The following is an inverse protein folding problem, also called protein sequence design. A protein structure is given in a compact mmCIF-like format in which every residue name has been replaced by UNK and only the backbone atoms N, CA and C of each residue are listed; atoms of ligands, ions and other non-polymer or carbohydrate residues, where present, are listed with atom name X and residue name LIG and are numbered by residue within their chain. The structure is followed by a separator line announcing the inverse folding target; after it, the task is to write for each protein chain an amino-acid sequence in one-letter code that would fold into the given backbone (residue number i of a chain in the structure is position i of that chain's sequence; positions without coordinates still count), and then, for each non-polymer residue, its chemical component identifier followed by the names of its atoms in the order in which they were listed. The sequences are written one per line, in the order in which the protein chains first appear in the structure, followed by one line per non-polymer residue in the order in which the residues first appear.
data_IF_062497754994
#
_entry.id   IF_062497754994
#
_cell.length_a   1.000
_cell.length_b   1.000
_cell.length_c   1.000
_cell.angle_alpha   90.00
_cell.angle_beta   90.00
_cell.angle_gamma   90.00
#
_symmetry.space_group_name_H-M   'P 1'
#
loop_
_entity.id
_entity.type
_entity.pdbx_description
1 polymer ?
#
# COMPACT_ATOMS: atom_id res chain seq x y z
N UNK A 1 22.57 8.64 -7.71
CA UNK A 1 21.13 8.18 -8.02
C UNK A 1 20.55 7.99 -6.81
N UNK A 2 19.54 8.52 -6.29
CA UNK A 2 19.22 8.45 -5.32
C UNK A 2 17.79 8.12 -5.20
N UNK A 3 16.99 7.13 -4.06
CA UNK A 3 16.15 6.67 -3.97
C UNK A 3 15.74 6.01 -2.89
N UNK A 4 13.92 6.29 -2.62
CA UNK A 4 13.13 6.15 -1.53
C UNK A 4 12.19 4.85 -1.27
N UNK A 5 12.70 4.41 -0.09
CA UNK A 5 11.72 3.29 0.62
C UNK A 5 10.68 3.99 1.51
N UNK A 6 9.55 3.90 1.60
CA UNK A 6 8.29 4.49 2.21
C UNK A 6 8.07 3.17 3.40
N UNK A 7 8.10 3.43 4.57
CA UNK A 7 7.68 2.22 5.51
C UNK A 7 6.30 2.42 6.12
N UNK A 8 5.18 2.16 6.54
CA UNK A 8 4.32 2.38 7.13
C UNK A 8 4.60 0.53 8.32
N UNK A 9 4.71 1.50 9.30
CA UNK A 9 4.70 -0.10 10.57
C UNK A 9 3.61 0.78 11.84
N UNK A 10 2.53 0.32 11.87
CA UNK A 10 1.30 1.39 13.10
C UNK A 10 1.97 0.84 13.78
N UNK A 11 2.43 1.13 15.14
CA UNK A 11 2.17 0.78 16.24
C UNK A 11 1.94 2.18 17.15
N UNK A 12 0.60 1.86 17.76
CA UNK A 12 0.12 2.78 18.76
C UNK A 12 0.89 2.82 20.31
N UNK A 13 0.95 3.58 20.70
CA UNK A 13 0.90 4.15 22.08
C UNK A 13 0.34 5.44 22.66
N UNK A 14 -0.37 5.14 24.16
CA UNK A 14 -1.27 5.85 24.46
C UNK A 14 -1.00 7.12 24.95
N UNK A 15 -1.84 8.44 24.69
CA UNK A 15 -1.68 9.00 25.91
C UNK A 15 -0.96 10.69 25.88
N UNK A 16 -0.79 11.49 25.57
CA UNK A 16 -0.12 12.85 25.99
C UNK A 16 -1.25 14.15 25.25
N UNK A 17 -1.38 14.75 26.24
CA UNK A 17 -2.21 16.22 26.70
C UNK A 17 -1.43 17.19 25.69
N UNK A 18 -2.71 17.95 25.11
CA UNK A 18 -2.00 19.28 24.03
C UNK A 18 -1.58 20.13 24.52
N UNK A 19 -0.32 20.96 24.06
CA UNK A 19 -0.20 22.01 24.00
C UNK A 19 0.11 22.89 22.49
N UNK A 20 -0.30 24.18 22.17
CA UNK A 20 -0.36 24.75 21.14
C UNK A 20 1.04 25.00 20.84
N UNK A 21 0.84 25.00 19.38
CA UNK A 21 2.36 25.26 18.48
C UNK A 21 2.45 26.84 18.32
N UNK A 22 3.79 27.00 18.94
CA UNK A 22 4.29 29.03 18.40
C UNK A 22 4.98 28.35 16.87
N UNK A 23 4.57 28.65 15.61
CA UNK A 23 5.34 28.85 14.48
C UNK A 23 6.23 29.37 14.83
N UNK A 24 7.64 28.96 14.30
CA UNK A 24 8.76 29.48 14.40
C UNK A 24 9.23 29.82 12.67
N UNK A 25 9.01 30.93 11.92
CA UNK A 25 9.63 31.25 10.79
C UNK A 25 10.84 30.86 10.77
N UNK A 26 11.97 30.46 9.89
CA UNK A 26 13.14 30.52 9.48
C UNK A 26 13.36 30.98 8.04
N UNK A 27 13.84 31.70 8.14
CA UNK A 27 14.67 32.09 6.88
C UNK A 27 16.09 31.62 6.29
N UNK A 28 16.19 31.07 5.50
CA UNK A 28 17.47 30.43 4.82
C UNK A 28 17.79 31.04 3.74
N UNK A 29 19.30 32.26 4.39
CA UNK A 29 19.79 33.20 3.14
C UNK A 29 21.19 32.47 2.20
N UNK A 30 21.10 32.23 1.25
CA UNK A 30 22.13 31.70 0.24
C UNK A 30 23.06 32.79 0.12
N UNK A 31 23.78 32.62 0.51
CA UNK A 31 25.46 33.34 -0.14
C UNK A 31 26.08 32.53 -0.84
N UNK A 32 26.19 32.50 -2.41
CA UNK A 32 27.48 32.09 -2.96
C UNK A 32 28.87 32.42 -2.53
N UNK A 33 29.80 32.23 -2.44
CA UNK A 33 31.10 32.02 -2.25
C UNK A 33 32.34 32.05 -3.33
N UNK A 34 32.29 32.95 -3.85
CA UNK A 34 33.13 33.16 -5.11
C UNK A 34 34.71 33.02 -4.28
N UNK A 35 35.06 31.73 -5.11
CA UNK A 35 37.26 31.92 -4.75
C UNK A 35 37.85 32.53 -5.17
N UNK A 36 38.43 33.18 -3.98
CA UNK A 36 39.79 33.95 -3.86
C UNK A 36 41.04 32.60 -4.27
N UNK A 37 41.73 32.91 -5.30
CA UNK A 37 43.12 32.65 -5.45
C UNK A 37 43.82 32.54 -4.43
N UNK A 38 44.66 31.38 -3.59
CA UNK A 38 45.72 31.49 -3.56
C UNK A 38 46.17 30.43 -2.15
N UNK A 39 47.16 29.17 -3.07
CA UNK A 39 48.42 28.59 -2.17
C UNK A 39 48.20 27.64 -1.23
N UNK A 40 48.44 26.37 -1.84
CA UNK A 40 49.01 25.78 -1.01
C UNK A 40 48.47 23.80 -1.29
N UNK A 41 48.69 22.82 -1.89
CA UNK A 41 48.27 21.50 -1.39
C UNK A 41 48.53 20.97 0.09
N UNK A 42 47.08 20.85 0.38
CA UNK A 42 46.58 19.58 1.33
C UNK A 42 46.07 18.77 0.62
N UNK A 43 45.74 17.39 0.53
CA UNK A 43 44.70 16.85 0.09
C UNK A 43 44.34 16.20 1.07
N UNK A 44 43.63 16.91 1.83
CA UNK A 44 42.24 16.71 3.28
C UNK A 44 41.41 16.20 2.01
N UNK A 45 40.91 15.07 1.89
CA UNK A 45 39.54 14.83 1.70
C UNK A 45 38.70 15.33 2.40
N UNK A 46 37.72 16.58 2.00
CA UNK A 46 36.95 17.22 2.59
C UNK A 46 35.23 16.20 3.33
N UNK A 47 35.66 15.99 4.86
CA UNK A 47 34.70 15.18 5.21
C UNK A 47 33.30 15.22 4.87
N UNK A 48 32.69 14.39 4.66
CA UNK A 48 31.19 14.60 3.98
C UNK A 48 30.95 14.92 4.75
N UNK A 49 29.74 16.17 5.47
CA UNK A 49 29.37 16.36 6.27
C UNK A 49 27.82 15.49 6.86
N UNK A 50 27.55 14.63 5.76
CA UNK A 50 26.31 13.56 5.91
C UNK A 50 27.10 12.24 6.08
N UNK A 51 26.46 11.52 6.90
CA UNK A 51 26.53 10.13 7.18
C UNK A 51 26.49 9.11 5.44
N UNK A 52 27.35 8.35 5.33
CA UNK A 52 27.12 7.61 3.87
C UNK A 52 26.00 6.89 3.90
N UNK A 53 25.29 6.08 5.01
CA UNK A 53 24.55 5.55 5.52
C UNK A 53 24.44 5.33 6.91
N UNK A 54 23.25 5.10 7.40
CA UNK A 54 22.69 5.17 8.97
C UNK A 54 21.65 4.43 9.22
N UNK A 55 21.14 3.49 8.27
CA UNK A 55 20.13 2.48 8.51
C UNK A 55 20.41 1.34 7.62
N UNK A 56 20.33 0.35 7.78
CA UNK A 56 20.53 -0.95 7.22
C UNK A 56 18.69 -1.72 7.12
N UNK A 57 18.49 -2.37 6.01
CA UNK A 57 17.29 -3.60 6.02
C UNK A 57 18.16 -4.46 5.71
N UNK A 58 17.99 -5.80 6.42
CA UNK A 58 18.40 -6.89 7.03
C UNK A 58 17.09 -7.76 6.17
N UNK A 59 17.41 -8.94 5.02
CA UNK A 59 16.68 -9.81 4.54
C UNK A 59 16.27 -10.73 5.58
N UNK A 60 15.71 -11.83 5.89
CA UNK A 60 15.96 -13.23 5.87
C UNK A 60 16.83 -14.05 5.41
N UNK A 61 17.11 -14.07 3.98
CA UNK A 61 18.00 -14.62 3.40
C UNK A 61 19.35 -14.82 3.76
N UNK A 62 19.76 -13.14 4.63
CA UNK A 62 20.69 -12.67 4.86
C UNK A 62 21.63 -11.78 4.19
N UNK A 63 20.88 -11.31 3.33
CA UNK A 63 21.45 -9.98 2.43
C UNK A 63 20.83 -8.86 3.22
N UNK A 64 21.85 -7.80 3.61
CA UNK A 64 22.21 -6.72 4.32
C UNK A 64 22.51 -5.17 3.27
N UNK A 65 20.91 -4.57 3.42
CA UNK A 65 21.44 -3.39 2.49
C UNK A 65 21.13 -1.89 3.49
N UNK A 66 22.15 -1.52 3.21
CA UNK A 66 22.81 -0.40 3.84
C UNK A 66 22.35 1.17 3.07
N UNK A 67 21.65 1.81 3.79
CA UNK A 67 20.88 2.91 3.48
C UNK A 67 21.00 4.18 4.23
N UNK A 68 20.36 5.24 3.71
CA UNK A 68 20.18 6.33 4.42
C UNK A 68 18.50 6.04 5.09
N UNK A 69 18.39 6.90 6.36
CA UNK A 69 17.46 7.21 6.77
C UNK A 69 16.17 8.39 6.84
N UNK A 70 15.30 8.33 6.85
CA UNK A 70 14.39 9.72 6.77
C UNK A 70 12.96 9.14 7.72
N UNK A 71 12.92 10.05 8.45
CA UNK A 71 11.55 9.91 9.35
C UNK A 71 12.00 9.08 10.96
N UNK A 72 11.19 8.23 11.32
CA UNK A 72 11.06 7.48 12.72
C UNK A 72 12.83 6.79 12.60
N UNK A 73 13.29 6.73 13.99
CA UNK A 73 14.34 6.03 14.21
C UNK A 73 14.18 5.00 14.94
N UNK A 74 14.76 3.47 14.92
CA UNK A 74 14.36 2.38 16.13
C UNK A 74 14.68 1.49 14.89
N UNK A 75 14.14 0.10 14.96
CA UNK A 75 14.42 -1.16 14.40
C UNK A 75 12.54 -1.64 14.70
N UNK A 76 12.30 -2.04 13.13
CA UNK A 76 11.17 -2.36 12.87
C UNK A 76 11.13 -3.78 12.29
N UNK A 77 10.44 -4.68 12.28
CA UNK A 77 10.22 -5.71 11.56
C UNK A 77 8.90 -6.11 10.60
N UNK A 78 8.84 -6.28 9.48
CA UNK A 78 7.72 -6.61 8.69
C UNK A 78 8.31 -7.57 7.14
N UNK A 79 7.08 -7.67 6.58
CA UNK A 79 7.16 -8.57 5.36
C UNK A 79 7.29 -7.14 4.04
N UNK A 80 8.47 -7.95 3.23
CA UNK A 80 8.78 -6.68 2.40
C UNK A 80 8.26 -7.15 0.95
N UNK A 81 7.17 -6.49 0.45
CA UNK A 81 6.53 -6.17 -0.56
C UNK A 81 7.07 -4.99 -1.30
N UNK A 82 7.00 -5.25 -2.64
CA UNK A 82 7.10 -3.95 -3.82
C UNK A 82 6.04 -3.55 -5.03
N UNK A 83 5.90 -2.48 -4.90
CA UNK A 83 4.73 -1.98 -5.57
C UNK A 83 5.37 -1.20 -6.76
N UNK A 84 4.82 -1.41 -8.15
CA UNK A 84 4.99 -1.07 -9.03
C UNK A 84 3.93 0.52 -9.13
N UNK A 85 3.36 0.79 -8.76
CA UNK A 85 2.80 2.08 -9.38
C UNK A 85 4.02 3.28 -9.22
N UNK A 86 3.79 3.93 -10.32
CA UNK A 86 4.89 4.99 -10.52
C UNK A 86 4.17 6.45 -9.72
N UNK A 87 2.72 6.33 -9.25
CA UNK A 87 2.49 7.59 -8.59
C UNK A 87 1.71 7.09 -7.90
N UNK A 88 1.12 8.08 -6.66
CA UNK A 88 0.06 7.76 -5.50
C UNK A 88 0.90 7.40 -4.38
N UNK A 89 2.03 7.07 -4.12
CA UNK A 89 2.69 7.04 -3.21
C UNK A 89 2.20 7.53 -1.95
N UNK A 90 1.45 8.81 -1.41
CA UNK A 90 0.63 9.27 -0.74
C UNK A 90 -0.42 8.06 -0.11
N UNK A 91 -1.23 7.74 -1.24
CA UNK A 91 -2.27 7.13 -0.97
C UNK A 91 -1.90 5.82 -0.93
N UNK A 92 -0.80 5.09 -0.96
CA UNK A 92 -0.09 3.57 -0.99
C UNK A 92 0.25 3.73 0.52
N UNK A 93 1.34 4.88 0.98
CA UNK A 93 1.52 4.77 2.44
C UNK A 93 0.16 4.96 3.03
N UNK A 94 -1.12 5.21 2.93
CA UNK A 94 -1.74 5.41 4.08
C UNK A 94 -3.07 4.10 3.34
N UNK A 95 -2.71 2.86 3.10
CA UNK A 95 -3.85 1.93 2.77
C UNK A 95 -3.66 1.20 3.64
N UNK A 96 -4.47 0.77 4.12
CA UNK A 96 -4.27 0.08 5.33
C UNK A 96 -4.04 -1.47 5.52
N UNK A 97 -4.11 -1.62 3.99
CA UNK A 97 -3.88 -3.29 3.51
C UNK A 97 -2.15 -3.38 3.53
N UNK A 98 -1.17 -2.67 3.95
CA UNK A 98 0.01 -2.89 4.13
C UNK A 98 0.57 -2.61 5.62
N UNK A 99 -0.16 -2.65 6.56
CA UNK A 99 -0.25 -2.87 8.03
C UNK A 99 0.97 -3.97 8.69
N UNK A 100 1.87 -3.88 8.78
CA UNK A 100 2.92 -4.89 8.70
C UNK A 100 4.01 -4.84 7.86
N UNK A 101 3.81 -4.26 6.65
CA UNK A 101 4.84 -4.31 5.68
C UNK A 101 5.63 -3.26 5.63
N UNK A 102 6.64 -3.66 4.67
CA UNK A 102 7.22 -2.66 4.25
C UNK A 102 7.19 -2.74 2.71
N UNK A 103 6.89 -1.36 2.30
CA UNK A 103 6.78 -1.11 0.62
C UNK A 103 7.58 -0.52 0.28
N UNK A 104 8.20 -1.66 -0.98
CA UNK A 104 9.13 -1.07 -1.87
C UNK A 104 8.45 -0.42 -3.18
N UNK A 105 8.74 0.87 -3.09
CA UNK A 105 8.92 1.25 -4.14
C UNK A 105 9.35 1.27 -5.62
N UNK A 106 8.90 0.76 -6.64
CA UNK A 106 10.12 0.44 -8.05
C UNK A 106 10.32 2.22 -8.72
N UNK A 107 9.31 2.72 -8.55
CA UNK A 107 9.67 4.38 -8.98
C UNK A 107 10.97 5.05 -8.06
N UNK A 108 11.79 5.55 -8.67
CA UNK A 108 13.07 5.78 -8.31
C UNK A 108 13.01 7.63 -7.44
N UNK A 109 11.86 7.98 -8.11
CA UNK A 109 11.78 9.28 -7.55
C UNK A 109 10.22 9.54 -7.07
N UNK A 110 10.11 9.30 -5.09
CA UNK A 110 8.97 9.17 -4.39
C UNK A 110 9.25 10.62 -4.15
N UNK A 111 8.33 11.31 -3.22
CA UNK A 111 8.32 12.35 -2.87
C UNK A 111 8.22 13.70 -3.73
N UNK A 112 8.16 13.67 -5.32
CA UNK A 112 8.44 14.43 -5.76
C UNK A 112 6.92 15.93 -6.15
N UNK A 113 5.96 15.00 -5.84
CA UNK A 113 4.26 15.92 -5.55
C UNK A 113 3.97 16.20 -4.37
N UNK A 114 5.12 16.32 -3.03
CA UNK A 114 4.71 16.62 -1.54
C UNK A 114 4.03 15.80 -1.12
N UNK A 115 2.83 16.35 -0.04
CA UNK A 115 2.07 15.28 0.37
C UNK A 115 0.92 16.77 0.53
N UNK A 116 -0.32 16.18 0.67
CA UNK A 116 -1.33 16.92 0.51
C UNK A 116 -2.57 16.40 1.83
N UNK A 117 -2.23 17.50 2.84
CA UNK A 117 -3.48 17.00 3.50
C UNK A 117 -5.40 17.17 3.45
N UNK A 118 -5.50 17.30 1.88
CA UNK A 118 -6.50 17.54 1.81
C UNK A 118 -7.29 16.17 1.63
N UNK A 119 -8.49 15.97 2.23
CA UNK A 119 -9.20 14.38 2.65
C UNK A 119 -9.42 13.90 1.13
N UNK A 120 -8.81 13.17 0.53
CA UNK A 120 -8.15 12.11 -0.55
C UNK A 120 -9.15 10.94 -0.06
N UNK A 121 -10.68 10.21 0.07
CA UNK A 121 -11.08 8.96 0.71
C UNK A 121 -11.09 9.02 2.18
N UNK A 122 -11.92 8.46 2.42
CA UNK A 122 -12.89 8.06 3.63
C UNK A 122 -11.81 8.16 4.83
N UNK A 123 -12.26 8.59 5.82
CA UNK A 123 -11.36 8.97 7.01
C UNK A 123 -10.28 9.13 7.27
N UNK A 124 -9.42 9.97 5.69
CA UNK A 124 -8.14 10.21 5.53
C UNK A 124 -8.29 11.81 6.32
N UNK A 125 -8.93 12.35 6.98
CA UNK A 125 -8.84 13.97 7.36
C UNK A 125 -8.64 13.85 8.96
N UNK A 126 -8.53 12.53 9.68
CA UNK A 126 -7.41 12.33 10.87
C UNK A 126 -6.11 11.41 10.68
N UNK A 127 -6.17 10.72 9.56
CA UNK A 127 -5.23 10.01 9.13
C UNK A 127 -3.76 10.78 8.36
N UNK A 128 -4.56 11.62 7.59
CA UNK A 128 -3.47 12.28 7.13
C UNK A 128 -2.16 13.54 7.86
N UNK A 129 -2.68 13.95 8.80
CA UNK A 129 -1.98 14.82 9.51
C UNK A 129 -1.23 14.09 10.25
N UNK A 130 -1.84 12.88 10.31
CA UNK A 130 -0.57 11.69 11.18
C UNK A 130 0.47 11.39 10.72
N UNK A 131 0.81 10.71 9.44
CA UNK A 131 1.57 10.02 8.84
C UNK A 131 2.95 11.06 8.61
N UNK A 132 3.23 11.96 8.90
CA UNK A 132 4.17 13.14 8.92
C UNK A 132 4.49 13.08 11.02
N UNK A 133 3.23 13.10 11.04
CA UNK A 133 3.68 13.11 12.74
C UNK A 133 3.64 11.57 13.39
N UNK A 134 3.36 10.59 12.69
CA UNK A 134 3.38 8.76 12.94
C UNK A 134 4.91 8.75 12.91
N UNK A 135 5.82 9.43 12.69
CA UNK A 135 7.00 8.89 12.80
C UNK A 135 7.83 7.52 12.42
N UNK A 136 6.95 7.67 10.55
CA UNK A 136 7.27 6.55 10.25
C UNK A 136 8.97 6.09 9.53
N UNK A 137 8.88 5.18 9.99
CA UNK A 137 10.42 4.83 9.36
C UNK A 137 10.44 4.69 7.82
N UNK A 138 11.58 5.58 7.04
CA UNK A 138 11.62 4.69 6.00
C UNK A 138 13.06 5.07 5.53
N UNK A 139 13.74 4.85 4.81
CA UNK A 139 14.43 4.53 4.08
C UNK A 139 15.37 4.81 2.59
N UNK A 140 16.48 5.45 2.29
CA UNK A 140 17.09 6.37 0.66
C UNK A 140 18.23 5.67 0.58
N UNK A 141 18.47 5.42 -1.12
CA UNK A 141 19.62 5.77 -1.38
C UNK A 141 20.18 3.82 -1.11
N UNK A 142 19.20 3.21 -1.85
CA UNK A 142 19.30 1.82 -1.69
C UNK A 142 19.03 1.15 -3.09
N UNK A 143 19.64 -0.03 -3.85
CA UNK A 143 19.21 -0.44 -4.97
C UNK A 143 18.20 -1.25 -5.06
N UNK A 144 16.55 -0.30 -5.23
CA UNK A 144 15.04 -1.26 -5.21
C UNK A 144 15.23 -1.97 -6.14
N UNK A 145 15.61 -1.82 -7.22
CA UNK A 145 15.79 -2.85 -8.65
C UNK A 145 16.03 -4.01 -7.68
N UNK A 146 17.48 -3.95 -7.67
CA UNK A 146 17.84 -5.05 -7.11
C UNK A 146 17.09 -6.17 -5.89
N UNK A 147 16.82 -5.41 -5.36
CA UNK A 147 15.49 -6.19 -3.97
C UNK A 147 14.43 -6.46 -4.70
N UNK A 148 13.60 -5.70 -6.09
CA UNK A 148 12.43 -5.91 -6.37
C UNK A 148 12.76 -7.71 -7.18
N UNK A 149 14.00 -7.61 -7.71
CA UNK A 149 14.33 -8.83 -8.66
C UNK A 149 14.38 -10.15 -7.87
N UNK A 150 15.12 -9.77 -6.30
CA UNK A 150 15.28 -10.61 -5.44
C UNK A 150 13.87 -11.37 -5.05
N UNK A 151 13.13 -10.72 -4.23
CA UNK A 151 11.56 -10.89 -4.15
C UNK A 151 10.90 -10.94 -5.07
N UNK A 152 11.01 -10.96 -6.62
CA UNK A 152 10.32 -11.93 -7.67
C UNK A 152 11.09 -13.54 -7.93
N UNK A 153 12.48 -13.70 -7.19
CA UNK A 153 13.00 -14.97 -7.35
C UNK A 153 12.96 -15.27 -6.08
N UNK A 154 12.51 -15.01 -5.29
CA UNK A 154 12.63 -15.84 -3.75
C UNK A 154 10.90 -15.97 -3.12
N UNK A 155 10.84 -14.85 -3.34
CA UNK A 155 9.10 -14.43 -3.11
C UNK A 155 9.53 -13.59 -1.92
N UNK A 156 7.99 -13.19 -1.52
CA UNK A 156 8.10 -11.63 -0.06
C UNK A 156 9.20 -12.63 0.77
N UNK A 157 9.60 -11.12 1.48
CA UNK A 157 10.65 -11.88 2.53
C UNK A 157 10.23 -11.07 3.75
N UNK A 158 10.33 -11.44 4.94
CA UNK A 158 10.95 -10.78 6.31
C UNK A 158 11.93 -9.94 5.84
N UNK A 159 11.63 -8.43 6.25
CA UNK A 159 12.46 -7.69 6.80
C UNK A 159 12.90 -6.94 8.12
N UNK A 160 14.01 -7.03 8.77
CA UNK A 160 14.16 -6.09 9.92
C UNK A 160 15.27 -4.78 9.31
N UNK A 161 14.38 -3.40 9.69
CA UNK A 161 14.67 -2.05 9.33
C UNK A 161 15.23 -1.67 10.56
N UNK A 162 16.73 -1.25 10.59
CA UNK A 162 17.34 -0.67 11.74
C UNK A 162 17.88 0.69 11.32
N UNK A 163 18.00 1.57 12.41
CA UNK A 163 18.23 2.79 12.13
C UNK A 163 19.94 2.95 13.92
N UNK A 164 19.43 1.23 14.38
CA UNK A 164 20.57 1.27 15.37
C UNK A 164 21.78 0.71 15.80
N UNK A 165 22.89 1.30 15.32
CA UNK A 165 24.10 0.72 15.72
C UNK A 165 24.65 0.40 16.25
N UNK A 166 23.66 0.31 17.80
CA UNK A 166 24.02 -0.89 19.06
C UNK A 166 23.84 -2.63 18.34
N UNK A 167 22.71 -2.86 17.21
CA UNK A 167 22.18 -4.07 17.23
C UNK A 167 23.55 -4.37 15.66
N UNK A 168 23.61 -5.79 16.03
CA UNK A 168 24.66 -6.55 15.07
C UNK A 168 23.91 -7.04 14.04
N UNK A 169 24.28 -7.21 12.66
CA UNK A 169 23.69 -7.91 11.13
C UNK A 169 22.99 -8.92 11.91
N UNK A 170 24.18 -10.02 12.56
CA UNK A 170 23.50 -11.06 12.88
C UNK A 170 22.21 -11.40 13.55
N UNK A 171 21.92 -9.89 14.65
CA UNK A 171 20.89 -10.09 15.80
C UNK A 171 19.54 -10.02 15.03
N UNK A 172 19.83 -8.65 13.95
CA UNK A 172 18.57 -8.33 12.82
C UNK A 172 18.18 -9.31 12.34
N UNK A 173 19.55 -10.22 11.76
CA UNK A 173 18.63 -11.61 11.10
C UNK A 173 18.32 -12.57 11.58
N UNK A 174 18.62 -13.05 12.62
CA UNK A 174 18.44 -13.45 13.99
C UNK A 174 16.25 -13.33 14.03
N UNK A 175 16.02 -12.01 14.58
CA UNK A 175 14.72 -10.98 14.25
C UNK A 175 13.86 -11.68 13.20
N UNK A 176 14.26 -11.40 11.99
CA UNK A 176 13.87 -11.61 10.68
C UNK A 176 13.63 -12.99 10.43
N UNK A 177 14.02 -13.83 11.25
CA UNK A 177 14.19 -15.47 10.76
C UNK A 177 12.61 -15.90 12.01
N UNK A 178 12.78 -15.02 12.91
CA UNK A 178 11.52 -15.53 13.69
C UNK A 178 10.12 -14.78 13.95
N UNK A 179 9.92 -13.97 13.06
CA UNK A 179 9.05 -13.29 13.10
C UNK A 179 8.43 -13.65 11.81
N UNK A 180 6.91 -14.22 11.74
CA UNK A 180 6.15 -14.31 10.41
C UNK A 180 4.83 -13.32 9.89
N UNK A 181 4.27 -13.26 9.10
CA UNK A 181 2.86 -12.18 8.90
C UNK A 181 1.93 -13.41 8.72
N UNK A 182 2.19 -14.29 8.67
CA UNK A 182 1.01 -15.60 8.15
C UNK A 182 0.74 -15.74 9.58
N UNK A 183 -0.83 -15.63 9.60
CA UNK A 183 -1.64 -15.69 11.11
C UNK A 183 -1.73 -14.56 11.95
N UNK A 184 -1.15 -13.66 11.88
CA UNK A 184 -0.94 -12.49 12.56
C UNK A 184 -2.27 -11.80 12.08
N UNK A 185 -3.27 -11.71 13.18
CA UNK A 185 -4.60 -10.70 12.95
C UNK A 185 -4.13 -8.82 13.07
N UNK A 186 -3.83 -8.63 11.42
CA UNK A 186 -3.81 -7.31 11.01
C UNK A 186 -5.67 -6.72 10.92
N UNK A 187 -6.36 -7.77 10.70
CA UNK A 187 -7.57 -6.76 10.22
C UNK A 187 -8.39 -6.19 11.27
N UNK A 188 -8.34 -6.86 12.84
CA UNK A 188 -8.44 -6.01 13.86
C UNK A 188 -7.84 -4.72 14.31
N UNK A 189 -6.66 -4.89 14.36
CA UNK A 189 -5.64 -3.69 14.27
C UNK A 189 -6.08 -2.30 13.50
N UNK A 190 -6.94 -2.68 12.31
CA UNK A 190 -7.00 -1.51 11.64
C UNK A 190 -8.51 -0.85 11.37
N UNK A 191 -9.47 -2.33 12.18
CA UNK A 191 -10.89 -1.67 12.13
C UNK A 191 -11.30 -0.85 12.51
N UNK A 192 -12.16 -0.30 12.55
CA UNK A 192 -13.18 0.81 13.32
C UNK A 192 -13.22 0.33 14.82
N UNK A 193 -13.23 1.25 15.93
CA UNK A 193 -13.51 0.81 16.85
C UNK A 193 -15.16 0.46 17.45
N UNK A 194 -15.90 1.45 16.54
CA UNK A 194 -17.62 1.72 16.81
C UNK A 194 -18.07 1.88 15.61
N UNK A 195 -19.51 1.00 14.55
CA UNK A 195 -20.11 1.47 13.90
C UNK A 195 -20.30 3.32 13.95
N UNK A 196 -20.12 3.93 12.41
CA UNK A 196 -20.13 5.01 12.31
C UNK A 196 -21.10 5.34 11.23
N UNK A 197 -21.77 6.39 11.06
CA UNK A 197 -22.33 6.78 9.36
C UNK A 197 -21.56 7.54 8.32
N UNK A 198 -21.12 7.08 7.32
CA UNK A 198 -20.71 8.05 6.18
C UNK A 198 -21.69 8.95 5.53
N UNK A 199 -21.63 10.30 5.63
CA UNK A 199 -22.46 11.04 4.84
C UNK A 199 -22.12 11.97 4.15
N UNK A 200 -20.27 11.87 3.61
CA UNK A 200 -20.19 12.55 2.85
C UNK A 200 -19.95 12.21 1.60
N UNK A 201 -20.29 13.15 0.64
CA UNK A 201 -20.12 12.55 -0.87
C UNK A 201 -18.44 12.54 -1.61
N UNK A 202 -17.77 11.72 -2.40
CA UNK A 202 -17.18 12.02 -3.41
C UNK A 202 -17.37 13.59 -4.01
N UNK A 203 -16.32 14.30 -3.80
CA UNK A 203 -16.12 15.59 -4.87
C UNK A 203 -16.66 15.38 -5.98
N UNK A 204 -16.81 16.12 -6.99
CA UNK A 204 -17.32 15.73 -8.53
C UNK A 204 -16.04 15.36 -9.34
N UNK A 205 -15.31 15.54 -8.79
CA UNK A 205 -13.95 15.38 -9.87
C UNK A 205 -13.19 13.96 -9.44
N UNK A 206 -13.85 13.44 -8.25
CA UNK A 206 -13.99 11.97 -8.14
C UNK A 206 -15.05 11.08 -8.19
N UNK A 207 -15.89 11.74 -8.68
CA UNK A 207 -17.33 11.10 -8.92
C UNK A 207 -17.22 9.82 -10.42
N UNK A 208 -17.35 8.40 -9.78
CA UNK A 208 -17.27 7.61 -10.96
C UNK A 208 -17.60 7.92 -12.22
N UNK A 209 -16.63 7.47 -13.21
CA UNK A 209 -16.98 7.67 -15.01
C UNK A 209 -18.48 7.42 -15.18
N UNK A 210 -19.34 6.80 -14.93
CA UNK A 210 -20.31 6.38 -15.15
C UNK A 210 -21.37 7.05 -16.19
N UNK A 211 -21.55 6.30 -17.22
CA UNK A 211 -22.86 7.38 -18.38
C UNK A 211 -23.56 8.18 -17.78
N UNK A 212 -24.35 9.06 -18.36
CA UNK A 212 -25.05 9.79 -17.84
C UNK A 212 -26.67 8.88 -17.64
N UNK A 213 -26.92 7.79 -17.86
CA UNK A 213 -28.16 7.14 -17.59
C UNK A 213 -27.75 6.75 -15.78
N UNK A 214 -26.40 6.50 -15.71
CA UNK A 214 -26.23 5.45 -14.40
C UNK A 214 -26.06 6.84 -13.01
N UNK A 215 -25.83 8.01 -13.70
CA UNK A 215 -25.55 9.02 -12.91
C UNK A 215 -26.76 9.43 -11.73
N UNK A 216 -28.13 9.27 -12.06
CA UNK A 216 -29.72 9.28 -11.98
C UNK A 216 -29.91 8.49 -10.85
N UNK A 217 -28.98 7.77 -10.72
CA UNK A 217 -29.81 6.46 -9.48
C UNK A 217 -29.23 5.98 -7.96
N UNK A 218 -28.29 7.29 -7.62
CA UNK A 218 -28.11 6.78 -6.03
C UNK A 218 -29.29 6.65 -5.20
N UNK A 219 -29.69 6.13 -4.55
CA UNK A 219 -30.37 5.73 -3.44
C UNK A 219 -30.19 4.38 -2.69
N UNK A 220 -29.52 4.25 -2.07
CA UNK A 220 -28.30 3.08 -1.25
C UNK A 220 -29.88 2.43 -0.34
N UNK A 221 -29.57 0.63 -0.30
CA UNK A 221 -30.25 -0.19 0.15
C UNK A 221 -29.05 -1.32 0.61
N UNK A 222 -28.76 -1.50 1.50
CA UNK A 222 -27.53 -2.83 2.10
C UNK A 222 -27.13 -3.87 0.96
N UNK A 223 -25.94 -3.86 0.28
CA UNK A 223 -25.51 -4.94 0.13
C UNK A 223 -24.18 -5.28 0.45
N UNK A 224 -22.93 -5.94 0.47
CA UNK A 224 -21.64 -5.97 1.02
C UNK A 224 -21.21 -6.16 -0.17
N UNK A 225 -19.89 -5.06 -0.26
CA UNK A 225 -18.69 -5.26 -1.09
C UNK A 225 -17.69 -5.46 -0.40
N UNK A 226 -17.09 -6.18 -0.63
CA UNK A 226 -15.38 -6.79 0.13
C UNK A 226 -14.83 -6.50 -1.03
N UNK A 227 -13.85 -5.12 -0.48
CA UNK A 227 -12.57 -4.81 -1.46
C UNK A 227 -11.19 -5.50 -0.38
N UNK A 228 -10.46 -6.21 -1.40
CA UNK A 228 -9.14 -6.37 -0.72
C UNK A 228 -8.71 -6.57 1.16
N UNK A 229 -9.06 -7.09 1.67
CA UNK A 229 -8.11 -7.43 2.69
C UNK A 229 -7.50 -8.87 2.61
N UNK A 230 -6.30 -8.51 2.83
CA UNK A 230 -5.36 -9.57 2.82
C UNK A 230 -5.25 -11.01 3.23
N UNK A 231 -6.41 -10.88 4.26
CA UNK A 231 -7.16 -12.61 4.43
C UNK A 231 -8.54 -12.15 4.45
N UNK A 232 -9.41 -12.67 3.09
CA UNK A 232 -10.44 -13.28 3.45
C UNK A 232 -12.00 -12.22 3.19
N UNK A 233 -12.04 -12.09 2.04
CA UNK A 233 -13.06 -11.28 0.76
C UNK A 233 -13.98 -12.89 0.57
N UNK A 234 -12.98 -13.92 0.05
CA UNK A 234 -13.26 -14.82 -0.61
C UNK A 234 -13.45 -15.77 0.16
N UNK A 235 -13.09 -16.31 0.95
CA UNK A 235 -12.78 -17.54 2.07
C UNK A 235 -14.70 -17.40 2.68
N UNK A 236 -15.29 -16.34 2.33
CA UNK A 236 -16.53 -16.22 3.12
C UNK A 236 -17.86 -17.26 2.48
N UNK A 237 -17.09 -17.49 1.30
CA UNK A 237 -17.91 -18.71 0.68
C UNK A 237 -17.23 -20.71 0.54
N UNK A 238 -16.28 -20.58 1.10
CA UNK A 238 -16.24 -21.95 1.40
C UNK A 238 -14.79 -22.30 0.31
N UNK A 239 -14.41 -21.36 -0.24
CA UNK A 239 -12.87 -21.42 -0.63
C UNK A 239 -12.01 -21.37 0.33
N UNK A 240 -11.10 -22.10 0.03
CA UNK A 240 -9.68 -22.16 0.23
C UNK A 240 -8.73 -20.86 -0.49
N UNK A 241 -7.82 -19.92 0.32
CA UNK A 241 -6.88 -19.12 -0.29
C UNK A 241 -5.64 -19.37 -0.15
N UNK A 242 -4.59 -19.18 -0.53
CA UNK A 242 -2.99 -19.44 -1.09
C UNK A 242 -2.32 -17.87 -0.77
N UNK A 243 -1.21 -18.03 0.55
CA UNK A 243 0.01 -16.83 -0.29
C UNK A 243 0.55 -17.22 -1.29
N UNK A 244 0.49 -15.77 -2.49
CA UNK A 244 1.27 -16.03 -3.29
C UNK A 244 3.13 -15.79 -2.96
N UNK A 245 3.34 -15.69 -4.18
CA UNK A 245 5.28 -15.87 -3.99
C UNK A 245 5.21 -14.59 -3.43
N UNK A 246 5.04 -13.23 -4.23
CA UNK A 246 4.97 -12.12 -3.97
C UNK A 246 3.82 -11.08 -3.89
N UNK A 247 2.92 -11.64 -4.50
CA UNK A 247 1.52 -11.16 -4.21
C UNK A 247 1.59 -9.88 -5.66
N UNK A 248 0.20 -9.12 -5.70
CA UNK A 248 0.14 -8.21 -6.40
C UNK A 248 0.32 -6.94 -5.72
N UNK A 249 0.93 -6.26 -6.27
CA UNK A 249 1.12 -4.49 -5.62
C UNK A 249 1.41 -3.92 -7.09
N UNK A 250 0.07 -2.93 -7.51
CA UNK A 250 0.26 -1.63 -8.66
C UNK A 250 -0.45 -1.84 -9.27
N UNK A 251 -0.64 -0.14 -9.89
CA UNK A 251 -1.50 0.56 -10.79
C UNK A 251 -1.74 -0.30 -12.56
N UNK A 252 -1.37 -1.32 -12.91
CA UNK A 252 -0.94 -1.58 -14.05
C UNK A 252 -0.91 -3.45 -14.20
N UNK A 253 -2.11 -3.75 -13.49
CA UNK A 253 -2.32 -5.21 -13.68
C UNK A 253 -3.56 -5.39 -14.84
N UNK A 254 -3.29 -6.12 -15.35
CA UNK A 254 -4.43 -6.81 -16.67
C UNK A 254 -5.17 -7.68 -16.44
N UNK A 255 -6.20 -7.45 -15.82
CA UNK A 255 -7.56 -8.70 -15.56
C UNK A 255 -8.70 -8.70 -16.29
N UNK A 256 -8.81 -9.84 -16.75
CA UNK A 256 -10.02 -9.80 -17.71
C UNK A 256 -11.38 -10.49 -17.28
N UNK A 257 -12.17 -9.71 -17.30
CA UNK A 257 -13.54 -10.76 -17.34
C UNK A 257 -13.82 -11.85 -18.54
N UNK A 258 -13.98 -12.63 -17.77
CA UNK A 258 -14.32 -13.88 -18.46
C UNK A 258 -15.30 -14.22 -19.44
N UNK A 259 -16.65 -13.53 -18.47
CA UNK A 259 -18.35 -13.15 -19.24
C UNK A 259 -18.31 -12.74 -20.34
N UNK A 260 -17.28 -11.66 -20.74
CA UNK A 260 -17.78 -10.79 -21.97
C UNK A 260 -16.56 -10.28 -22.63
N UNK A 261 -15.38 -10.92 -21.80
CA UNK A 261 -14.09 -10.93 -23.16
C UNK A 261 -13.66 -9.77 -22.71
N UNK A 262 -14.07 -8.72 -21.82
CA UNK A 262 -13.40 -7.04 -21.36
C UNK A 262 -11.87 -6.97 -20.96
N UNK A 263 -11.05 -6.54 -20.71
CA UNK A 263 -10.00 -6.23 -20.72
C UNK A 263 -9.53 -5.58 -19.45
N UNK A 264 -9.57 -4.37 -18.41
CA UNK A 264 -9.50 -3.21 -17.52
C UNK A 264 -8.05 -3.71 -17.04
N UNK A 265 -7.25 -2.37 -16.87
CA UNK A 265 -6.31 -2.43 -16.19
C UNK A 265 -6.49 -2.02 -14.81
N UNK A 266 -6.48 -2.82 -13.58
CA UNK A 266 -6.24 -2.79 -12.24
C UNK A 266 -5.36 -2.34 -11.39
N UNK A 267 -5.82 -1.82 -10.48
CA UNK A 267 -5.03 -1.52 -9.06
C UNK A 267 -4.96 -2.70 -7.89
N UNK A 268 -3.91 -2.78 -8.06
CA UNK A 268 -3.61 -4.41 -6.65
C UNK A 268 -3.10 -4.07 -5.80
N UNK A 269 -3.51 -4.61 -4.74
CA UNK A 269 -2.07 -4.37 -3.29
C UNK A 269 -2.71 -6.51 -2.76
N UNK A 270 -2.47 -7.29 -2.28
CA UNK A 270 -2.88 -8.90 -2.36
C UNK A 270 -1.39 -9.60 -2.24
N UNK A 271 -1.40 -9.84 -1.28
CA UNK A 271 -0.28 -11.26 -1.34
C UNK A 271 -1.04 -12.73 -1.29
N UNK A 272 -2.72 -12.83 -0.87
CA UNK A 272 -3.08 -14.14 -0.88
C UNK A 272 -4.56 -13.71 -2.11
N UNK A 273 -4.45 -14.89 -2.59
CA UNK A 273 -4.97 -15.24 -3.64
C UNK A 273 -5.96 -16.10 -3.31
N UNK A 274 -7.65 -16.89 -4.06
CA UNK A 274 -8.58 -17.84 -4.02
C UNK A 274 -7.89 -18.76 -4.58
N UNK A 275 -7.78 -20.50 -3.85
CA UNK A 275 -7.64 -21.21 -5.21
C UNK A 275 -8.96 -21.89 -6.27
N UNK A 276 -9.26 -21.60 -7.17
CA UNK A 276 -10.73 -21.67 -7.98
C UNK A 276 -10.95 -22.93 -8.20
N UNK A 277 -10.41 -24.31 -7.56
CA UNK A 277 -10.60 -25.56 -7.32
C UNK A 277 -11.03 -25.86 -6.50
N UNK A 278 -11.16 -25.84 -5.48
CA UNK A 278 -11.42 -25.32 -3.99
C UNK A 278 -12.90 -24.36 -3.86
N UNK A 279 -13.31 -24.07 -5.15
CA UNK A 279 -14.88 -23.22 -4.81
C UNK A 279 -15.93 -24.13 -4.35
N UNK A 280 -17.01 -23.90 -4.08
CA UNK A 280 -18.34 -24.88 -3.76
C UNK A 280 -19.32 -24.58 -5.01
N UNK A 281 -20.18 -25.44 -5.24
CA UNK A 281 -20.74 -25.71 -6.42
C UNK A 281 -22.17 -24.52 -6.20
N UNK A 282 -21.90 -23.58 -7.45
CA UNK A 282 -22.37 -22.50 -7.46
C UNK A 282 -21.56 -20.99 -7.63
N UNK A 283 -20.52 -21.31 -7.18
CA UNK A 283 -19.91 -20.29 -7.34
C UNK A 283 -19.04 -19.69 -8.61
N UNK A 284 -18.93 -19.56 -9.18
CA UNK A 284 -18.14 -18.41 -10.39
C UNK A 284 -16.89 -18.04 -10.42
N UNK A 285 -15.95 -18.67 -11.20
CA UNK A 285 -14.80 -17.40 -11.27
C UNK A 285 -15.35 -16.43 -12.53
N UNK A 286 -15.14 -15.10 -12.17
CA UNK A 286 -15.68 -13.62 -13.14
C UNK A 286 -14.25 -13.18 -13.97
N UNK A 287 -13.64 -13.18 -12.84
CA UNK A 287 -12.18 -12.33 -13.69
C UNK A 287 -11.33 -13.26 -13.34
N UNK A 288 -9.93 -12.90 -14.29
CA UNK A 288 -8.35 -13.51 -13.84
C UNK A 288 -7.95 -11.96 -14.29
N UNK A 289 -6.65 -12.72 -13.64
CA UNK A 289 -5.41 -11.92 -13.90
C UNK A 289 -4.84 -12.77 -14.95
N UNK A 290 -4.02 -11.32 -16.16
CA UNK A 290 -3.91 -11.90 -17.66
C UNK A 290 -2.64 -11.95 -17.21
N UNK A 291 -1.55 -11.85 -16.34
CA UNK A 291 -0.25 -12.04 -16.30
C UNK A 291 0.55 -13.77 -15.85
N UNK A 292 -0.60 -13.84 -14.69
CA UNK A 292 -0.39 -15.18 -14.46
C UNK A 292 -1.24 -16.38 -14.17
N UNK A 293 -2.46 -15.75 -14.43
CA UNK A 293 -3.56 -16.69 -14.60
C UNK A 293 -4.83 -16.68 -13.34
N UNK A 294 -4.27 -15.87 -12.35
CA UNK A 294 -4.82 -16.03 -10.99
C UNK A 294 -6.39 -15.41 -10.56
N UNK A 295 -7.21 -16.13 -9.89
CA UNK A 295 -8.35 -15.75 -9.33
C UNK A 295 -8.64 -14.24 -9.12
N UNK A 296 -9.14 -13.24 -9.76
CA UNK A 296 -9.38 -11.48 -9.23
C UNK A 296 -10.78 -11.65 -9.36
N UNK A 297 -11.58 -12.48 -9.88
CA UNK A 297 -13.30 -12.03 -9.09
C UNK A 297 -14.07 -13.37 -9.21
N UNK A 298 -15.61 -13.35 -8.18
CA UNK A 298 -15.96 -14.36 -7.97
C UNK A 298 -17.25 -13.78 -8.12
N UNK A 299 -18.32 -14.64 -8.45
CA UNK A 299 -19.83 -14.05 -8.49
C UNK A 299 -20.54 -15.67 -8.02
N UNK A 300 -21.32 -15.68 -7.33
CA UNK A 300 -22.31 -16.53 -6.33
C UNK A 300 -24.05 -16.17 -7.18
N UNK A 301 -24.74 -16.29 -8.33
CA UNK A 301 -25.72 -15.62 -8.59
C UNK A 301 -27.41 -16.02 -8.07
N UNK A 302 -26.74 -17.22 -7.31
CA UNK A 302 -28.01 -18.05 -6.45
C UNK A 302 -28.12 -17.16 -5.02
N UNK A 303 -26.81 -16.64 -4.66
CA UNK A 303 -26.45 -15.38 -3.87
C UNK A 303 -26.97 -14.25 -4.07
N UNK A 304 -27.27 -14.01 -5.22
CA UNK A 304 -26.61 -12.39 -6.00
C UNK A 304 -25.23 -11.42 -5.26
N UNK A 305 -24.65 -12.31 -4.87
CA UNK A 305 -23.35 -12.27 -4.79
C UNK A 305 -21.90 -11.89 -5.82
N UNK A 306 -21.28 -10.99 -5.78
CA UNK A 306 -20.28 -10.82 -6.28
C UNK A 306 -19.05 -9.90 -5.63
N UNK A 307 -17.65 -10.60 -6.07
CA UNK A 307 -16.36 -9.97 -5.39
C UNK A 307 -15.26 -9.70 -6.31
N UNK A 308 -14.60 -8.69 -6.00
CA UNK A 308 -13.05 -8.64 -6.72
C UNK A 308 -11.87 -8.42 -5.90
N UNK A 309 -10.91 -9.19 -6.57
CA UNK A 309 -9.63 -9.77 -5.96
C UNK A 309 -9.12 -8.18 -5.74
N UNK A 310 -9.35 -7.34 -6.99
CA UNK A 310 -8.32 -6.05 -7.15
C UNK A 310 -9.92 -4.05 -6.51
N UNK A 311 -8.79 -3.81 -6.68
CA UNK A 311 -9.50 -2.30 -6.15
C UNK A 311 -10.36 -1.52 -7.03
N UNK A 312 -11.37 -1.86 -7.40
CA UNK A 312 -12.07 -0.82 -8.36
C UNK A 312 -12.25 0.57 -8.30
N UNK A 313 -11.83 1.27 -7.02
CA UNK A 313 -11.68 2.21 -6.41
C UNK A 313 -10.42 2.96 -6.84
N UNK A 314 -9.42 2.39 -7.08
CA UNK A 314 -8.22 2.42 -7.33
C UNK A 314 -7.59 3.82 -6.13
N UNK A 315 -7.28 4.77 -6.27
CA UNK A 315 -6.57 5.35 -5.30
C UNK A 315 -5.37 4.76 -5.18
N UNK A 316 -4.06 4.51 -5.65
CA UNK A 316 -4.26 5.29 -6.47
C UNK A 316 -3.97 3.94 -7.58
N UNK A 317 -4.16 4.59 -9.29
CA UNK A 317 -4.58 3.64 -10.08
C UNK A 317 -5.47 4.02 -11.17
N UNK A 318 -5.58 2.90 -12.51
CA UNK A 318 -6.49 3.19 -13.40
C UNK A 318 -8.27 3.44 -13.16
N UNK A 319 -9.36 4.15 -13.79
CA UNK A 319 -10.39 3.76 -13.26
C UNK A 319 -11.34 2.89 -13.91
N UNK A 320 -10.42 1.65 -14.89
CA UNK A 320 -11.25 1.24 -16.05
C UNK A 320 -11.74 0.35 -15.30
N UNK A 321 -12.16 -0.10 -14.18
CA UNK A 321 -12.82 -0.93 -13.35
C UNK A 321 -13.97 -0.21 -12.44
N UNK A 322 -14.09 0.96 -12.97
CA UNK A 322 -15.20 1.48 -11.85
C UNK A 322 -16.56 1.44 -12.33
N UNK A 323 -17.02 0.62 -14.00
CA UNK A 323 -18.27 -0.14 -14.07
C UNK A 323 -18.79 -1.27 -12.62
N UNK A 324 -17.72 -1.69 -12.06
CA UNK A 324 -18.32 -2.55 -11.54
C UNK A 324 -19.08 -2.12 -9.95
N UNK A 325 -19.16 -0.76 -9.62
CA UNK A 325 -19.91 -0.61 -8.70
C UNK A 325 -21.53 -0.14 -9.54
N UNK A 326 -21.71 0.26 -11.24
CA UNK A 326 -22.55 0.39 -11.63
C UNK A 326 -23.31 -0.98 -11.41
N UNK A 327 -22.60 -2.79 -11.86
CA UNK A 327 -23.25 -3.65 -11.78
C UNK A 327 -23.70 -3.98 -10.51
N UNK A 328 -22.88 -3.51 -9.28
CA UNK A 328 -23.27 -3.32 -7.89
C UNK A 328 -24.89 -2.98 -7.72
N UNK A 329 -24.79 -1.71 -7.79
CA UNK A 329 -25.98 -0.85 -7.97
C UNK A 329 -27.14 -1.85 -8.88
N UNK A 330 -26.87 -2.15 -9.69
CA UNK A 330 -28.33 -3.02 -10.90
C UNK A 330 -28.66 -4.33 -9.57
N UNK A 331 -27.88 -4.70 -9.49
CA UNK A 331 -28.03 -5.76 -8.32
C UNK A 331 -29.03 -5.77 -6.78
N UNK A 332 -28.46 -4.28 -6.34
CA UNK A 332 -29.29 -3.71 -5.39
C UNK A 332 -30.75 -3.28 -5.66
N UNK A 333 -31.07 -2.80 -7.12
CA UNK A 333 -32.77 -2.24 -7.48
C UNK A 333 -32.96 -3.10 -7.73
N UNK A 334 -32.50 -4.47 -8.40
CA UNK A 334 -33.44 -5.84 -8.45
C UNK A 334 -33.65 -6.68 -7.15
N UNK A 335 -33.36 -6.21 -6.66
CA UNK A 335 -33.46 -6.85 -5.17
C UNK A 335 -34.79 -6.03 -4.82
N UNK A 336 -34.48 -4.76 -4.57
CA UNK A 336 -35.12 -4.10 -4.16
C UNK A 336 -36.80 -4.09 -4.68
N UNK A 337 -37.12 -3.89 -6.21
CA UNK A 337 -38.48 -4.54 -6.50
C UNK A 337 -39.28 -5.80 -6.35
N UNK A 338 -38.03 -6.73 -5.52
CA UNK A 338 -39.16 -7.69 -5.39
C UNK A 338 -39.74 -7.81 -4.03
N UNK A 339 -38.98 -7.01 -3.41
CA UNK A 339 -39.63 -6.79 -1.97
C UNK A 339 -41.06 -5.82 -1.53
#
# INVERSE_FOLDING_TARGET
MKYALGMAVTQFPSCFTLNSPKVRLFTVNCQSVSPAASGSSSTGLVEKPWKVSDARLVLEDGSVWRAKSFGASGTQVGEVVFNTSLTGYQEILTDPSYAGQFVLMTNPHIGNTGVNFAPQIGDAQKHLESIWHQNIMGIYDVDTRAITRRLREDGSLIGVLSTEESKTDEELLKVSRTWDIVGVDLISGVTCKAPYEWVDRTGSEWEFNLNEEMKRLFKLVSHVEYYCSEDNCLQIWGGKTFKMKFGHHGGNHPVRNIRNGRVEISAQNHNYAVDPESLPEGVEVTHVNLNDGSCAGLAFPQQKLMSLQYHPEASPGPHDSDLVFGEFIELMKQERQRT
#
